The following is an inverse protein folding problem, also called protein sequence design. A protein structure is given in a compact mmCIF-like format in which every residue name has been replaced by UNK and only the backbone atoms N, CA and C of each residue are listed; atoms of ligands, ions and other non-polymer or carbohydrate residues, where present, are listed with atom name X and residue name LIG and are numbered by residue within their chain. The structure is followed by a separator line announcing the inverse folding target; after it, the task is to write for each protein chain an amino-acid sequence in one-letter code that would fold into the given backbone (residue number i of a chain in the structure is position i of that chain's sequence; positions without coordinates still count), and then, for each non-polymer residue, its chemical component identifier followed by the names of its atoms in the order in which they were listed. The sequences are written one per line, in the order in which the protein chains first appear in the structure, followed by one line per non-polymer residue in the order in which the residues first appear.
data_IF_565647946950
#
_entry.id   IF_565647946950
#
_cell.length_a   1.000
_cell.length_b   1.000
_cell.length_c   1.000
_cell.angle_alpha   90.00
_cell.angle_beta   90.00
_cell.angle_gamma   90.00
#
_symmetry.space_group_name_H-M   'P 1'
#
loop_
_entity.id
_entity.type
_entity.pdbx_description
1 polymer ?
#
# COMPACT_ATOMS: atom_id res chain seq x y z
N UNK A 1 4.71 -31.84 10.57
CA UNK A 1 5.83 -30.64 9.38
C UNK A 1 6.57 -30.19 10.04
N UNK A 2 7.42 -29.98 9.80
CA UNK A 2 8.34 -29.53 10.82
C UNK A 2 8.23 -28.04 11.19
N UNK A 3 8.72 -27.37 12.28
CA UNK A 3 8.30 -26.17 12.85
C UNK A 3 8.95 -25.16 12.16
N UNK A 4 10.08 -25.46 11.93
CA UNK A 4 10.77 -24.33 10.88
C UNK A 4 10.07 -24.28 9.09
N UNK A 5 9.57 -25.18 8.58
CA UNK A 5 9.06 -24.84 7.48
C UNK A 5 7.97 -24.35 7.77
N UNK A 6 6.93 -24.39 8.96
CA UNK A 6 6.08 -23.43 9.15
C UNK A 6 6.00 -22.19 9.31
N UNK A 7 7.19 -22.01 10.19
CA UNK A 7 7.67 -20.34 10.58
C UNK A 7 7.63 -19.49 9.14
N UNK A 8 9.04 -20.85 8.15
CA UNK A 8 9.16 -20.12 7.25
C UNK A 8 7.75 -19.74 5.81
N UNK A 9 6.77 -20.39 6.04
CA UNK A 9 5.78 -20.60 5.13
C UNK A 9 4.95 -19.41 5.67
N UNK A 10 4.78 -18.87 7.27
CA UNK A 10 4.22 -17.83 7.88
C UNK A 10 4.48 -16.72 7.86
N UNK A 11 6.04 -16.43 7.59
CA UNK A 11 6.80 -15.07 7.10
C UNK A 11 6.54 -14.96 5.78
N UNK A 12 6.83 -16.06 4.99
CA UNK A 12 6.21 -15.49 3.55
C UNK A 12 4.74 -14.94 3.29
N UNK A 13 3.74 -15.45 3.81
CA UNK A 13 2.50 -15.44 3.75
C UNK A 13 2.59 -13.57 4.28
N UNK A 14 3.32 -13.40 5.71
CA UNK A 14 3.33 -11.82 6.41
C UNK A 14 4.06 -10.86 4.92
N UNK A 15 5.56 -11.24 4.67
CA UNK A 15 5.83 -11.20 3.54
C UNK A 15 5.20 -10.03 2.61
N UNK A 16 4.36 -10.68 2.10
CA UNK A 16 3.44 -10.77 0.39
C UNK A 16 2.33 -9.82 1.09
N UNK A 17 1.78 -9.31 2.14
CA UNK A 17 0.41 -9.43 2.63
C UNK A 17 0.88 -8.00 2.65
N UNK A 18 1.94 -7.60 3.38
CA UNK A 18 2.58 -6.04 3.70
C UNK A 18 3.24 -5.87 1.92
N UNK A 19 3.35 -6.54 1.26
CA UNK A 19 3.94 -5.77 0.05
C UNK A 19 2.51 -5.50 -0.97
N UNK A 20 1.26 -6.08 -0.07
CA UNK A 20 0.24 -5.85 -0.72
C UNK A 20 -0.34 -4.62 -1.14
N UNK A 21 -0.19 -4.39 0.70
CA UNK A 21 -0.67 -2.63 1.49
C UNK A 21 -0.16 -1.94 0.63
N UNK A 22 1.15 -2.05 1.04
CA UNK A 22 2.29 -1.05 0.25
C UNK A 22 1.86 -0.89 -1.09
N UNK A 23 1.68 -1.63 -1.82
CA UNK A 23 1.19 -1.44 -3.00
C UNK A 23 0.08 -0.57 -4.06
N UNK A 24 -0.81 -1.33 -2.64
CA UNK A 24 -2.18 -0.35 -2.46
C UNK A 24 -2.57 0.49 -2.43
N UNK A 25 -1.46 1.15 -1.16
CA UNK A 25 -1.06 2.51 -0.40
C UNK A 25 -0.87 3.44 -1.87
N UNK A 26 0.39 2.93 -2.40
CA UNK A 26 1.17 3.89 -3.66
C UNK A 26 0.13 4.29 -4.57
N UNK A 27 -0.97 3.03 -5.59
CA UNK A 27 -1.50 3.42 -6.18
C UNK A 27 -3.05 4.12 -5.80
N UNK A 28 -3.73 4.17 -4.57
CA UNK A 28 -4.59 4.43 -4.31
C UNK A 28 -3.79 6.61 -4.17
N UNK A 29 -2.76 6.59 -3.57
CA UNK A 29 -1.98 7.62 -3.79
C UNK A 29 -1.59 8.55 -5.30
N UNK A 30 -1.43 7.78 -6.47
CA UNK A 30 -1.20 7.94 -7.70
C UNK A 30 -2.54 8.21 -8.22
N UNK A 31 -3.41 7.77 -7.63
CA UNK A 31 -5.16 8.53 -8.14
C UNK A 31 -5.59 9.48 -7.46
N UNK A 32 -4.91 9.28 -6.72
CA UNK A 32 -5.40 11.18 -6.13
C UNK A 32 -6.07 10.79 -4.62
N UNK A 33 -6.29 9.66 -4.69
CA UNK A 33 -6.95 8.98 -3.49
C UNK A 33 -6.40 8.88 -1.99
N UNK A 34 -6.35 10.05 -1.81
CA UNK A 34 -5.22 10.14 -0.52
C UNK A 34 -5.62 11.55 0.41
N UNK A 35 -5.58 10.94 1.90
CA UNK A 35 -5.53 12.89 2.55
C UNK A 35 -4.23 12.94 3.13
N UNK A 36 -4.27 14.58 3.37
CA UNK A 36 -2.79 15.07 3.61
C UNK A 36 -2.92 14.87 5.05
N UNK A 37 -1.99 14.00 5.83
CA UNK A 37 -1.63 13.84 6.86
C UNK A 37 -0.25 14.75 7.26
N UNK A 38 -0.83 16.61 8.15
CA UNK A 38 0.33 17.35 8.37
C UNK A 38 1.09 17.05 9.29
N UNK A 39 2.63 17.77 9.26
CA UNK A 39 2.95 17.71 10.02
C UNK A 39 2.93 18.90 11.49
N UNK A 40 3.25 17.99 12.77
CA UNK A 40 2.78 18.78 13.84
C UNK A 40 3.61 20.17 13.67
N UNK A 41 2.70 21.27 14.59
CA UNK A 41 3.29 22.30 14.62
C UNK A 41 4.80 22.60 15.47
N UNK A 42 5.64 23.23 14.94
CA UNK A 42 6.77 23.20 14.91
C UNK A 42 8.30 22.14 14.34
N UNK A 43 7.48 21.51 13.86
CA UNK A 43 8.48 20.45 13.20
C UNK A 43 8.46 20.20 11.21
N UNK A 44 9.24 21.17 10.89
CA UNK A 44 9.39 21.31 9.67
C UNK A 44 10.07 20.66 8.81
N UNK A 45 11.41 19.91 9.64
CA UNK A 45 12.74 19.41 8.70
C UNK A 45 12.61 17.72 8.84
N UNK A 46 11.79 17.43 9.98
CA UNK A 46 12.26 15.92 10.54
C UNK A 46 10.85 14.97 10.20
N UNK A 47 9.66 15.32 9.74
CA UNK A 47 8.82 14.50 9.02
C UNK A 47 8.87 13.82 7.94
N UNK A 48 8.68 12.24 7.69
CA UNK A 48 9.66 11.88 6.61
C UNK A 48 9.08 11.88 5.24
N UNK A 49 8.25 12.58 4.83
CA UNK A 49 7.68 13.66 3.34
C UNK A 49 7.59 14.69 2.83
N UNK A 50 7.56 15.43 2.42
CA UNK A 50 8.18 16.58 2.22
C UNK A 50 7.40 17.64 1.36
N UNK A 51 6.27 17.00 1.32
CA UNK A 51 5.30 18.11 0.71
C UNK A 51 4.37 19.22 1.11
N UNK A 52 5.13 20.81 0.37
CA UNK A 52 4.65 22.32 1.22
C UNK A 52 2.93 22.03 0.83
N UNK A 53 2.45 22.71 1.52
CA UNK A 53 0.82 22.90 1.59
C UNK A 53 0.82 24.45 1.73
N UNK A 54 1.28 25.27 0.14
CA UNK A 54 1.22 26.98 0.63
C UNK A 54 0.06 27.43 1.51
N UNK A 55 -1.39 26.84 1.16
CA UNK A 55 -2.21 27.36 1.56
C UNK A 55 -2.37 27.44 3.59
N UNK A 56 -1.77 26.18 3.70
CA UNK A 56 -1.72 25.98 4.94
C UNK A 56 -0.61 25.89 5.95
N UNK A 57 0.85 26.80 5.00
CA UNK A 57 1.74 26.94 5.51
C UNK A 57 2.41 25.79 5.62
N UNK A 58 2.42 24.28 6.08
CA UNK A 58 3.10 23.24 6.41
C UNK A 58 3.07 21.93 5.61
N UNK A 59 4.22 21.41 6.06
CA UNK A 59 4.23 20.03 5.16
C UNK A 59 3.42 19.54 5.51
N UNK A 60 2.88 18.15 4.69
CA UNK A 60 2.46 17.01 4.72
C UNK A 60 3.02 15.51 3.93
N UNK A 61 2.49 14.86 4.48
CA UNK A 61 2.23 13.54 3.77
C UNK A 61 1.06 13.09 2.74
N UNK A 62 0.95 11.96 2.09
CA UNK A 62 0.00 11.36 1.77
C UNK A 62 -0.51 10.14 2.57
N UNK A 63 -1.27 10.26 2.89
CA UNK A 63 -1.80 8.64 3.62
C UNK A 63 -3.05 8.58 2.56
N UNK A 64 -3.06 7.33 1.87
CA UNK A 64 -3.79 6.46 0.99
C UNK A 64 -5.60 6.81 1.75
N UNK A 65 -6.57 6.55 1.30
CA UNK A 65 -7.32 6.81 1.99
C UNK A 65 -7.95 5.14 2.29
N UNK A 66 -8.28 5.06 3.84
CA UNK A 66 -8.74 3.52 4.25
C UNK A 66 -9.86 2.78 3.06
N UNK A 67 -9.98 2.01 2.54
CA UNK A 67 -10.94 1.61 1.80
C UNK A 67 -10.72 -0.01 1.53
N UNK A 68 -11.56 -0.48 2.03
CA UNK A 68 -12.01 -1.83 1.93
C UNK A 68 -11.63 -2.47 0.77
N UNK A 69 -11.54 -3.91 0.97
CA UNK A 69 -10.93 -5.27 -0.64
C UNK A 69 -11.85 -4.78 -2.02
N UNK A 70 -13.06 -4.63 -1.41
CA UNK A 70 -14.29 -4.52 -2.66
C UNK A 70 -14.53 -3.24 -3.06
N UNK A 71 -14.31 -2.12 -2.33
CA UNK A 71 -13.78 -0.67 -2.95
C UNK A 71 -12.66 -0.59 -3.64
N UNK A 72 -11.78 -1.02 -3.22
CA UNK A 72 -10.24 -1.07 -4.12
C UNK A 72 -10.83 -2.01 -5.50
N UNK A 73 -10.93 -3.17 -5.42
CA UNK A 73 -11.21 -3.64 -6.71
C UNK A 73 -11.78 -2.59 -7.73
N UNK A 74 -13.16 -2.43 -6.97
CA UNK A 74 -14.09 -1.39 -8.08
C UNK A 74 -13.35 -0.27 -8.64
N UNK A 75 -12.11 0.40 -7.43
CA UNK A 75 -11.94 1.61 -8.33
C UNK A 75 -10.52 1.18 -9.47
N UNK A 76 -10.02 -0.06 -9.25
CA UNK A 76 -9.02 -0.51 -9.72
C UNK A 76 -9.70 -0.62 -11.75
N UNK A 77 -11.10 -1.14 -11.91
CA UNK A 77 -11.88 -1.47 -13.37
C UNK A 77 -11.95 -0.15 -13.53
N UNK A 78 -12.12 1.32 -12.82
CA UNK A 78 -11.70 2.32 -13.69
C UNK A 78 -10.56 3.44 -13.59
N UNK A 79 -9.58 2.85 -13.52
CA UNK A 79 -8.30 3.20 -13.09
C UNK A 79 -7.57 2.67 -14.31
N UNK A 80 -7.00 3.68 -15.60
CA UNK A 80 -6.55 3.76 -16.89
C UNK A 80 -5.03 3.03 -16.17
N UNK A 81 -5.31 2.50 -15.60
CA UNK A 81 -3.63 1.51 -14.79
C UNK A 81 -3.80 0.17 -14.68
N UNK A 82 -2.84 -0.23 -16.02
CA UNK A 82 -2.56 -1.54 -16.10
C UNK A 82 -1.79 -2.30 -14.57
N UNK A 83 -2.42 -3.15 -13.66
CA UNK A 83 -2.35 -3.82 -12.66
C UNK A 83 -0.96 -5.50 -13.15
N UNK A 84 -0.35 -4.61 -13.44
CA UNK A 84 0.54 -6.01 -12.24
C UNK A 84 0.91 -5.73 -11.39
N UNK A 85 0.84 -6.80 -10.15
CA UNK A 85 1.55 -6.91 -8.86
C UNK A 85 2.85 -7.49 -9.42
N UNK A 86 3.37 -6.82 -10.18
CA UNK A 86 5.16 -7.43 -10.57
C UNK A 86 5.89 -7.03 -9.30
N UNK A 87 5.73 -8.46 -8.52
CA UNK A 87 7.06 -7.72 -7.09
C UNK A 87 8.42 -7.87 -8.09
N UNK A 88 8.61 -6.75 -7.74
CA UNK A 88 10.63 -6.56 -8.13
C UNK A 88 11.26 -7.58 -7.29
N UNK A 89 11.49 -8.67 -7.61
CA UNK A 89 12.45 -9.48 -7.09
C UNK A 89 12.25 -10.90 -7.22
N UNK A 90 12.10 -10.69 -8.70
CA UNK A 90 12.25 -12.41 -9.63
C UNK A 90 11.41 -12.97 -9.85
N UNK A 91 10.55 -13.75 -10.45
CA UNK A 91 9.98 -14.25 -11.03
C UNK A 91 8.88 -15.22 -10.75
N UNK A 92 7.56 -14.51 -10.01
CA UNK A 92 5.96 -14.48 -9.77
C UNK A 92 5.73 -13.72 -10.28
N UNK A 93 4.92 -13.45 -11.09
CA UNK A 93 3.65 -12.65 -10.93
C UNK A 93 2.93 -13.09 -9.97
N UNK A 94 1.48 -12.70 -9.09
CA UNK A 94 0.78 -13.28 -8.54
C UNK A 94 -0.79 -12.63 -8.29
N UNK A 95 -1.47 -12.96 -9.14
CA UNK A 95 -3.12 -12.22 -8.92
C UNK A 95 -3.68 -11.59 -7.97
N UNK A 96 -4.29 -10.43 -7.40
CA UNK A 96 -5.15 -10.63 -6.87
C UNK A 96 -5.95 -11.37 -6.16
N UNK A 97 -6.65 -12.51 -6.67
CA UNK A 97 -7.06 -13.23 -6.31
C UNK A 97 -6.55 -13.93 -5.36
N UNK A 98 -5.07 -14.44 -5.98
CA UNK A 98 -4.28 -15.05 -5.07
C UNK A 98 -4.11 -14.51 -3.78
N UNK A 99 -3.64 -13.25 -3.60
CA UNK A 99 -3.55 -12.83 -2.46
C UNK A 99 -4.23 -12.66 -1.26
N UNK A 100 -5.40 -11.93 -2.13
CA UNK A 100 -6.99 -12.56 -1.27
C UNK A 100 -6.93 -13.62 -0.33
N UNK A 101 -6.74 -15.03 -1.00
CA UNK A 101 -6.84 -16.13 -0.41
C UNK A 101 -6.08 -16.24 0.55
N UNK A 102 -5.22 -15.43 0.57
CA UNK A 102 -4.06 -15.37 1.72
C UNK A 102 -4.35 -14.42 3.26
N UNK A 103 -5.57 -13.28 3.17
CA UNK A 103 -5.89 -12.44 3.72
C UNK A 103 -7.22 -13.48 4.58
N UNK A 104 -7.81 -13.46 3.51
CA UNK A 104 -9.31 -14.03 4.24
C UNK A 104 -8.98 -15.42 4.66
N UNK A 105 -8.11 -15.45 5.28
CA UNK A 105 -7.98 -17.52 5.48
C UNK A 105 -7.69 -17.18 7.30
#
# INVERSE_FOLDING_TARGET
MHDKALAYIKAKKEERIAAFYKEKDETLIRLGLFEKVYAPEGIYDTYPYTEWDSKEKRYYKKKAIDVTYEEYEEILKYSDTEWEIAFINGDECFSLKEILKLIKR
#
